data_IF_619370131856
#
_entry.id   IF_619370131856
#
_cell.length_a   1.000
_cell.length_b   1.000
_cell.length_c   1.000
_cell.angle_alpha   90.00
_cell.angle_beta   90.00
_cell.angle_gamma   90.00
#
_symmetry.space_group_name_H-M   'P 1'
#
loop_
_entity.id
_entity.type
_entity.pdbx_description
1 polymer ?
2 non-polymer ?
3 water ?
#
# COMPACT_ATOMS: atom_id res chain seq x y z
C UNK A 1 33.94 10.27 15.09
N UNK A 2 33.67 9.79 16.31
CA UNK A 2 32.36 9.14 16.61
C UNK A 2 31.21 10.16 16.52
N UNK A 3 31.43 11.37 17.02
CA UNK A 3 30.43 12.44 16.92
C UNK A 3 29.95 12.63 15.49
N UNK A 4 30.88 12.75 14.56
CA UNK A 4 30.50 12.90 13.17
C UNK A 4 29.78 11.70 12.61
N UNK A 5 30.19 10.50 12.99
CA UNK A 5 29.46 9.32 12.55
C UNK A 5 28.02 9.33 13.02
N UNK A 6 27.82 9.65 14.29
CA UNK A 6 26.47 9.70 14.88
C UNK A 6 25.60 10.72 14.18
N UNK A 7 26.17 11.87 13.84
CA UNK A 7 25.42 12.89 13.16
C UNK A 7 24.99 12.41 11.80
N UNK A 8 25.82 11.67 11.11
CA UNK A 8 25.42 11.13 9.86
C UNK A 8 24.34 10.09 9.93
N UNK A 9 24.38 9.25 10.93
CA UNK A 9 23.33 8.25 11.13
C UNK A 9 22.00 8.92 11.43
N UNK A 10 22.03 9.97 12.25
CA UNK A 10 20.82 10.74 12.58
C UNK A 10 20.21 11.35 11.32
N UNK A 11 21.04 11.96 10.46
CA UNK A 11 20.55 12.54 9.19
C UNK A 11 19.92 11.48 8.31
N UNK A 12 20.51 10.28 8.28
CA UNK A 12 19.92 9.16 7.54
C UNK A 12 18.53 8.81 8.04
N UNK A 13 18.38 8.69 9.36
CA UNK A 13 17.11 8.28 9.97
C UNK A 13 16.03 9.35 9.81
N UNK A 14 16.42 10.62 9.85
CA UNK A 14 15.50 11.72 9.50
C UNK A 14 15.01 11.54 8.06
N UNK A 15 15.92 11.22 7.14
CA UNK A 15 15.54 10.96 5.74
C UNK A 15 14.58 9.76 5.64
N UNK A 16 14.88 8.69 6.38
CA UNK A 16 14.03 7.49 6.41
C UNK A 16 12.60 7.80 6.86
N UNK A 17 12.48 8.62 7.91
CA UNK A 17 11.17 9.05 8.41
C UNK A 17 10.42 9.79 7.30
N UNK A 18 11.10 10.73 6.65
CA UNK A 18 10.50 11.52 5.55
C UNK A 18 10.11 10.63 4.36
N UNK A 19 10.99 9.70 3.98
CA UNK A 19 10.74 8.78 2.86
C UNK A 19 9.59 7.81 3.13
N UNK A 20 9.59 7.19 4.31
CA UNK A 20 8.55 6.24 4.70
C UNK A 20 7.17 6.88 4.90
N UNK A 21 7.15 8.10 5.42
CA UNK A 21 5.91 8.90 5.48
C UNK A 21 5.36 9.17 4.06
N UNK A 22 6.25 9.44 3.11
CA UNK A 22 5.86 9.58 1.69
C UNK A 22 5.30 8.31 1.08
N UNK A 23 5.99 7.19 1.30
CA UNK A 23 5.55 5.88 0.80
C UNK A 23 4.19 5.54 1.41
N UNK A 24 4.08 5.77 2.71
CA UNK A 24 2.81 5.68 3.42
C UNK A 24 1.67 6.36 2.70
N UNK A 25 1.95 7.57 2.23
CA UNK A 25 0.95 8.36 1.56
C UNK A 25 0.67 7.79 0.17
N UNK A 26 1.70 7.41 -0.56
CA UNK A 26 1.50 6.88 -1.90
C UNK A 26 0.67 5.60 -1.86
N UNK A 27 0.91 4.77 -0.86
CA UNK A 27 0.13 3.54 -0.67
C UNK A 27 -1.32 3.82 -0.26
N UNK A 28 -1.65 4.96 0.38
C UNK B 1 0.88 -4.19 6.12
N UNK B 2 1.32 -3.94 4.87
CA UNK B 2 2.57 -3.16 4.61
C UNK B 2 2.54 -1.79 5.30
N UNK B 3 1.41 -1.12 5.26
CA UNK B 3 1.30 0.19 5.87
C UNK B 3 1.54 0.15 7.36
N UNK B 4 1.06 -0.88 8.03
CA UNK B 4 1.26 -1.03 9.45
C UNK B 4 2.74 -1.28 9.76
N UNK B 5 3.37 -2.13 8.95
CA UNK B 5 4.79 -2.38 9.07
C UNK B 5 5.62 -1.14 8.95
N UNK B 6 5.39 -0.35 7.91
CA UNK B 6 6.14 0.87 7.68
C UNK B 6 5.96 1.88 8.83
N UNK B 7 4.78 1.90 9.42
CA UNK B 7 4.50 2.73 10.61
C UNK B 7 5.38 2.36 11.79
N UNK B 8 5.54 1.06 12.01
CA UNK B 8 6.40 0.57 13.07
C UNK B 8 7.83 0.94 12.83
N UNK B 9 8.30 0.84 11.58
CA UNK B 9 9.67 1.26 11.25
C UNK B 9 9.85 2.76 11.53
N UNK B 10 8.87 3.57 11.11
CA UNK B 10 8.94 5.02 11.34
C UNK B 10 9.10 5.28 12.84
N UNK B 11 8.27 4.63 13.65
CA UNK B 11 8.34 4.78 15.09
C UNK B 11 9.71 4.42 15.64
N UNK B 12 10.31 3.33 15.15
CA UNK B 12 11.68 2.98 15.53
C UNK B 12 12.68 4.08 15.18
N UNK B 13 12.61 4.61 13.97
CA UNK B 13 13.56 5.64 13.55
C UNK B 13 13.40 6.93 14.36
N UNK B 14 12.16 7.25 14.73
CA UNK B 14 11.89 8.37 15.65
C UNK B 14 12.62 8.16 16.99
N UNK B 15 12.58 6.94 17.52
CA UNK B 15 13.31 6.61 18.75
C UNK B 15 14.83 6.68 18.55
N UNK B 16 15.31 6.18 17.41
CA UNK B 16 16.74 6.21 17.08
C UNK B 16 17.31 7.64 17.04
N UNK B 17 16.62 8.55 16.38
CA UNK B 17 17.10 9.94 16.33
C UNK B 17 17.20 10.53 17.74
N UNK B 18 16.23 10.24 18.61
CA UNK B 18 16.19 10.75 19.97
C UNK B 18 17.31 10.15 20.82
N UNK B 19 17.52 8.84 20.68
CA UNK B 19 18.54 8.13 21.44
C UNK B 19 19.96 8.49 21.00
N UNK B 20 20.19 8.54 19.69
CA UNK B 20 21.52 8.88 19.16
C UNK B 20 21.90 10.34 19.46
N UNK B 21 20.90 11.21 19.47
CA UNK B 21 21.12 12.59 19.79
C UNK B 21 21.47 12.68 21.26
N UNK B 22 20.81 11.91 22.10
CA UNK B 22 21.12 11.84 23.52
C UNK B 22 22.54 11.31 23.76
N UNK B 23 22.92 10.24 23.06
CA UNK B 23 24.28 9.69 23.10
C UNK B 23 25.31 10.73 22.69
N UNK B 24 25.01 11.44 21.62
CA UNK B 24 25.89 12.46 21.11
C UNK B 24 26.15 13.55 22.15
N UNK B 25 25.16 13.88 22.94
CA UNK B 25 25.36 14.85 24.01
C UNK B 25 26.14 14.29 25.16
N UNK B 26 25.81 13.08 25.60
CA UNK B 26 26.58 12.39 26.64
C UNK B 26 28.08 12.35 26.33
N UNK B 27 28.41 11.98 25.09
CA UNK B 27 29.80 11.92 24.62
C UNK B 27 30.47 13.30 24.53
N UNK B 28 29.74 14.43 24.42
C UNK C 1 -3.72 5.85 -3.82
N UNK C 2 -2.78 4.88 -3.75
CA UNK C 2 -2.98 3.55 -4.41
C UNK C 2 -4.21 2.81 -3.86
N UNK C 3 -4.42 2.89 -2.56
CA UNK C 3 -5.59 2.29 -1.89
C UNK C 3 -6.91 2.70 -2.52
N UNK C 4 -7.04 4.00 -2.77
CA UNK C 4 -8.25 4.51 -3.34
C UNK C 4 -8.44 4.10 -4.77
N UNK C 5 -7.40 4.14 -5.59
CA UNK C 5 -7.47 3.69 -6.98
C UNK C 5 -7.92 2.22 -7.09
N UNK C 6 -7.32 1.35 -6.29
CA UNK C 6 -7.69 -0.08 -6.30
C UNK C 6 -9.13 -0.33 -5.87
N UNK C 7 -9.67 0.52 -5.01
CA UNK C 7 -11.05 0.37 -4.58
C UNK C 7 -12.02 0.78 -5.66
N UNK C 8 -11.69 1.79 -6.42
CA UNK C 8 -12.56 2.17 -7.50
C UNK C 8 -12.59 1.08 -8.54
N UNK C 9 -11.43 0.49 -8.81
CA UNK C 9 -11.35 -0.60 -9.79
C UNK C 9 -12.25 -1.77 -9.38
N UNK C 10 -12.24 -2.11 -8.10
CA UNK C 10 -13.06 -3.22 -7.58
C UNK C 10 -14.53 -2.88 -7.80
N UNK C 11 -14.88 -1.65 -7.48
CA UNK C 11 -16.24 -1.23 -7.65
C UNK C 11 -16.68 -1.43 -9.07
N UNK C 12 -15.85 -1.01 -10.03
CA UNK C 12 -16.16 -1.16 -11.46
C UNK C 12 -16.36 -2.61 -11.86
N UNK C 13 -15.43 -3.48 -11.49
CA UNK C 13 -15.52 -4.91 -11.82
C UNK C 13 -16.73 -5.60 -11.18
N UNK C 14 -17.18 -5.13 -10.02
CA UNK C 14 -18.42 -5.63 -9.41
C UNK C 14 -19.63 -5.29 -10.30
N UNK C 15 -19.63 -4.07 -10.81
CA UNK C 15 -20.65 -3.59 -11.70
C UNK C 15 -20.62 -4.33 -13.01
N UNK C 16 -19.43 -4.48 -13.56
CA UNK C 16 -19.22 -5.22 -14.79
C UNK C 16 -19.82 -6.63 -14.75
N UNK C 17 -19.59 -7.35 -13.64
CA UNK C 17 -20.15 -8.69 -13.44
C UNK C 17 -21.67 -8.68 -13.47
N UNK C 18 -22.28 -7.78 -12.70
CA UNK C 18 -23.74 -7.63 -12.64
C UNK C 18 -24.34 -7.31 -14.01
N UNK C 19 -23.70 -6.40 -14.75
CA UNK C 19 -24.17 -5.99 -16.08
C UNK C 19 -24.00 -7.09 -17.14
N UNK C 20 -22.83 -7.73 -17.17
CA UNK C 20 -22.59 -8.83 -18.11
C UNK C 20 -23.47 -10.06 -17.84
N UNK C 21 -23.73 -10.33 -16.56
CA UNK C 21 -24.70 -11.38 -16.18
C UNK C 21 -26.11 -11.07 -16.66
N UNK C 22 -26.50 -9.79 -16.57
CA UNK C 22 -27.77 -9.33 -17.14
C UNK C 22 -27.78 -9.50 -18.67
N UNK C 23 -26.70 -9.09 -19.33
CA UNK C 23 -26.56 -9.26 -20.79
C UNK C 23 -26.69 -10.75 -21.17
N UNK C 24 -25.96 -11.61 -20.45
CA UNK C 24 -26.13 -13.07 -20.57
C UNK C 24 -27.60 -13.48 -20.49
N UNK C 25 -28.27 -12.99 -19.45
CA UNK C 25 -29.71 -13.22 -19.24
C UNK C 25 -30.58 -12.75 -20.42
N UNK C 26 -30.30 -11.55 -20.92
CA UNK C 26 -31.07 -10.99 -22.04
C UNK C 26 -30.83 -11.71 -23.37
N UNK C 27 -29.59 -12.14 -23.60
CA UNK C 27 -29.27 -12.93 -24.81
C UNK C 27 -29.88 -14.34 -24.80
N UNK C 28 -30.16 -14.95 -23.63
C UNK D 1 -19.84 -15.79 -28.85
N UNK D 2 -20.77 -14.83 -28.86
CA UNK D 2 -20.73 -13.68 -27.90
C UNK D 2 -20.88 -14.16 -26.46
N UNK D 3 -21.81 -15.08 -26.24
CA UNK D 3 -22.06 -15.57 -24.90
C UNK D 3 -20.86 -16.24 -24.25
N UNK D 4 -20.02 -16.92 -25.03
CA UNK D 4 -18.80 -17.55 -24.51
C UNK D 4 -17.75 -16.50 -24.13
N UNK D 5 -17.61 -15.46 -24.95
CA UNK D 5 -16.71 -14.36 -24.64
C UNK D 5 -17.09 -13.68 -23.34
N UNK D 6 -18.39 -13.43 -23.16
CA UNK D 6 -18.87 -12.73 -21.96
C UNK D 6 -18.71 -13.54 -20.68
N UNK D 7 -19.05 -14.83 -20.72
CA UNK D 7 -18.94 -15.66 -19.53
C UNK D 7 -17.52 -15.61 -19.03
N UNK D 8 -16.60 -15.65 -19.97
CA UNK D 8 -15.21 -15.59 -19.68
C UNK D 8 -14.73 -14.23 -19.18
N UNK D 9 -15.24 -13.15 -19.73
CA UNK D 9 -14.92 -11.84 -19.16
C UNK D 9 -15.35 -11.81 -17.69
N UNK D 10 -16.53 -12.39 -17.40
CA UNK D 10 -17.08 -12.39 -16.03
C UNK D 10 -16.15 -13.13 -15.06
N UNK D 11 -15.71 -14.33 -15.44
CA UNK D 11 -14.80 -15.13 -14.59
C UNK D 11 -13.47 -14.42 -14.31
N UNK D 12 -12.96 -13.67 -15.29
CA UNK D 12 -11.77 -12.82 -15.08
C UNK D 12 -12.06 -11.75 -14.05
N UNK D 13 -13.15 -11.01 -14.22
CA UNK D 13 -13.51 -9.96 -13.28
C UNK D 13 -13.80 -10.45 -11.85
N UNK D 14 -14.32 -11.67 -11.72
CA UNK D 14 -14.43 -12.33 -10.41
C UNK D 14 -13.03 -12.51 -9.78
N UNK D 15 -12.07 -12.96 -10.60
CA UNK D 15 -10.68 -13.12 -10.17
C UNK D 15 -10.06 -11.77 -9.81
N UNK D 16 -10.26 -10.77 -10.67
CA UNK D 16 -9.75 -9.42 -10.43
C UNK D 16 -10.17 -8.89 -9.06
N UNK D 17 -11.46 -9.03 -8.74
CA UNK D 17 -11.99 -8.60 -7.44
C UNK D 17 -11.27 -9.30 -6.29
N UNK D 18 -11.17 -10.63 -6.36
CA UNK D 18 -10.49 -11.41 -5.32
C UNK D 18 -9.02 -11.01 -5.14
N UNK D 19 -8.31 -10.85 -6.26
CA UNK D 19 -6.89 -10.48 -6.24
C UNK D 19 -6.65 -9.04 -5.77
N UNK D 20 -7.42 -8.10 -6.29
CA UNK D 20 -7.31 -6.68 -5.88
C UNK D 20 -7.70 -6.48 -4.40
N UNK D 21 -8.70 -7.24 -3.93
CA UNK D 21 -9.04 -7.26 -2.50
C UNK D 21 -7.88 -7.79 -1.65
N UNK D 22 -7.19 -8.79 -2.18
CA UNK D 22 -6.01 -9.32 -1.51
C UNK D 22 -4.94 -8.28 -1.47
N UNK D 23 -4.67 -7.68 -2.61
CA UNK D 23 -3.68 -6.65 -2.70
C UNK D 23 -3.97 -5.51 -1.76
N UNK D 24 -5.24 -5.13 -1.67
CA UNK D 24 -5.66 -4.06 -0.78
C UNK D 24 -5.39 -4.46 0.67
N UNK D 25 -5.58 -5.73 0.96
CA UNK D 25 -5.33 -6.23 2.28
C UNK D 25 -3.83 -6.26 2.61
N UNK D 26 -3.02 -6.75 1.67
CA UNK D 26 -1.56 -6.84 1.86
C UNK D 26 -0.89 -5.47 2.02
N UNK D 27 -1.35 -4.48 1.26
CA UNK D 27 -0.84 -3.10 1.38
C UNK D 27 -1.25 -2.43 2.70
N UNK D 28 -2.31 -2.87 3.41
X LIG E 1 16.43 4.29 9.47
X LIG F 1 7.94 14.16 -0.54
X LIG G 1 17.42 3.83 12.68
X LIG H 1 -14.20 -5.36 -15.73
X LIG I 1 -11.21 -6.45 -14.39
#
# INVERSE_FOLDING_TARGET
XIEELLRKIIEDDVRHIAELEDIEKWLX
XIEELLRKIIEDDVRHIAELEDIEKWLX
XIEELLRKIIEDDVRHIAELEDIEKWLX
XIEELLRKIIEDDVRHIAELEDIEKWLX
ZN ZN
ZN ZN
ZN ZN
ZN ZN
ZN ZN
#
